data_IF_556749728069
#
_entry.id   IF_556749728069
#
_cell.length_a   1.000
_cell.length_b   1.000
_cell.length_c   1.000
_cell.angle_alpha   90.00
_cell.angle_beta   90.00
_cell.angle_gamma   90.00
#
_symmetry.space_group_name_H-M   'P 1'
#
loop_
_entity.id
_entity.type
_entity.pdbx_description
1 polymer ?
#
# COMPACT_ATOMS: atom_id res chain seq x y z
N UNK A 1 -36.09 7.72 -23.31
CA UNK A 1 -34.51 7.75 -24.01
C UNK A 1 -34.08 7.01 -22.39
N UNK A 2 -32.73 5.98 -22.53
CA UNK A 2 -32.30 5.56 -21.20
C UNK A 2 -30.86 6.03 -21.81
N UNK A 3 -30.26 6.52 -19.70
CA UNK A 3 -29.08 6.70 -19.46
C UNK A 3 -28.48 5.37 -18.93
N UNK A 4 -27.40 4.98 -19.52
CA UNK A 4 -26.94 3.49 -18.44
C UNK A 4 -24.98 3.95 -18.31
N UNK A 5 -25.01 3.75 -17.02
CA UNK A 5 -23.54 4.03 -16.26
C UNK A 5 -22.61 2.18 -16.22
N UNK A 6 -21.91 2.68 -17.00
CA UNK A 6 -21.55 1.42 -17.31
C UNK A 6 -19.55 1.32 -16.26
N UNK A 7 -19.13 0.41 -16.16
CA UNK A 7 -17.72 0.13 -15.46
C UNK A 7 -16.87 -0.18 -16.04
N UNK A 8 -16.08 0.53 -17.21
CA UNK A 8 -15.42 -0.32 -18.11
C UNK A 8 -14.52 -1.30 -17.83
N UNK A 9 -14.77 -1.83 -16.32
CA UNK A 9 -13.51 -2.60 -16.29
C UNK A 9 -13.87 -4.11 -16.36
N UNK A 10 -14.24 -4.99 -17.89
CA UNK A 10 -14.89 -5.94 -18.15
C UNK A 10 -14.09 -6.82 -18.98
N UNK A 11 -12.94 -6.93 -18.27
CA UNK A 11 -11.66 -7.77 -19.36
C UNK A 11 -11.84 -9.78 -18.54
N UNK A 12 -13.12 -9.51 -17.60
CA UNK A 12 -13.67 -10.78 -17.64
C UNK A 12 -15.26 -10.87 -17.57
N UNK A 13 -15.38 -12.12 -18.33
CA UNK A 13 -16.43 -12.43 -18.83
C UNK A 13 -18.20 -11.93 -17.91
N UNK A 14 -19.27 -11.77 -18.45
CA UNK A 14 -20.17 -10.61 -18.03
C UNK A 14 -20.89 -11.86 -17.09
N UNK A 15 -20.89 -12.02 -16.10
CA UNK A 15 -21.12 -12.87 -14.90
C UNK A 15 -21.85 -12.02 -13.77
N UNK A 16 -21.75 -10.75 -13.45
CA UNK A 16 -22.12 -9.81 -12.52
C UNK A 16 -23.77 -8.71 -12.85
N UNK A 17 -24.16 -9.03 -12.11
CA UNK A 17 -25.50 -8.58 -12.23
C UNK A 17 -25.21 -7.03 -12.43
N UNK A 18 -25.23 -6.12 -13.79
CA UNK A 18 -25.51 -4.82 -13.51
C UNK A 18 -26.91 -4.34 -13.20
N UNK A 19 -27.06 -3.86 -11.84
CA UNK A 19 -28.33 -3.02 -11.61
C UNK A 19 -28.66 -2.08 -13.02
N UNK A 20 -29.81 -2.40 -14.41
CA UNK A 20 -30.38 -1.71 -14.82
C UNK A 20 -31.01 -0.53 -14.28
N UNK A 21 -30.32 0.94 -14.24
CA UNK A 21 -31.04 1.90 -14.26
C UNK A 21 -32.36 2.07 -14.75
N UNK A 22 -33.01 1.63 -14.69
CA UNK A 22 -34.78 1.90 -15.24
C UNK A 22 -35.41 3.00 -14.65
N UNK A 23 -35.58 4.25 -15.19
CA UNK A 23 -36.31 5.13 -15.18
C UNK A 23 -37.60 3.85 -15.93
N UNK A 24 -38.55 4.21 -14.98
CA UNK A 24 -39.89 3.40 -15.26
C UNK A 24 -40.89 4.74 -15.05
N UNK A 25 -41.34 5.07 -16.13
CA UNK A 25 -42.82 6.35 -16.48
C UNK A 25 -42.82 7.11 -15.38
N UNK A 26 -42.21 8.38 -15.34
CA UNK A 26 -42.90 9.18 -14.73
C UNK A 26 -42.58 10.24 -13.83
N UNK A 27 -42.36 11.11 -13.81
CA UNK A 27 -41.79 11.82 -12.53
C UNK A 27 -39.94 11.54 -12.09
N UNK A 28 -39.29 12.89 -11.36
CA UNK A 28 -38.03 12.82 -11.17
C UNK A 28 -37.44 11.99 -10.52
N UNK A 29 -36.87 10.60 -10.82
CA UNK A 29 -36.27 9.80 -10.10
C UNK A 29 -34.61 10.84 -10.11
N UNK A 30 -34.57 10.73 -8.47
CA UNK A 30 -32.86 10.99 -8.01
C UNK A 30 -32.26 9.60 -7.46
N UNK A 31 -31.96 9.22 -8.66
CA UNK A 31 -30.64 8.54 -8.78
C UNK A 31 -29.63 8.49 -7.96
N UNK A 32 -29.48 7.98 -6.90
CA UNK A 32 -27.97 8.06 -6.35
C UNK A 32 -27.31 6.79 -6.33
N UNK A 33 -26.04 7.23 -7.50
CA UNK A 33 -25.42 6.37 -7.43
C UNK A 33 -24.42 6.20 -5.73
N UNK A 34 -24.58 4.83 -5.35
CA UNK A 34 -23.85 3.98 -4.37
C UNK A 34 -22.19 4.41 -4.36
N UNK A 35 -21.92 5.67 -3.55
CA UNK A 35 -20.44 5.55 -3.60
C UNK A 35 -19.28 4.68 -3.75
N UNK A 36 -20.01 3.26 -3.70
CA UNK A 36 -19.21 2.24 -3.91
C UNK A 36 -18.57 1.90 -5.57
N UNK A 37 -19.46 2.44 -6.34
CA UNK A 37 -19.58 2.00 -7.43
C UNK A 37 -18.02 3.44 -8.17
N UNK A 38 -17.16 4.20 -7.41
CA UNK A 38 -16.44 5.16 -7.67
C UNK A 38 -15.29 5.70 -6.90
N UNK A 39 -14.98 4.30 -5.73
CA UNK A 39 -14.13 4.07 -5.16
C UNK A 39 -13.84 2.86 -5.16
N UNK A 40 -13.55 2.26 -6.52
CA UNK A 40 -13.20 0.81 -6.67
C UNK A 40 -11.95 0.86 -8.12
N UNK A 41 -11.09 2.22 -8.32
CA UNK A 41 -10.19 2.07 -9.70
C UNK A 41 -9.51 3.58 -8.62
N UNK A 42 -8.96 3.44 -7.36
CA UNK A 42 -7.78 4.45 -7.27
C UNK A 42 -6.40 3.48 -8.20
N UNK A 43 -6.40 4.33 -9.22
CA UNK A 43 -4.98 3.67 -9.93
C UNK A 43 -4.88 5.11 -10.13
N UNK A 44 -3.35 5.22 -9.97
CA UNK A 44 -2.83 7.31 -10.41
C UNK A 44 -3.26 7.22 -11.52
N UNK A 45 -3.49 7.07 -12.47
CA UNK A 45 -3.86 7.34 -14.03
C UNK A 45 -5.33 6.62 -13.90
N UNK A 46 -6.18 7.12 -14.41
CA UNK A 46 -6.95 7.26 -15.54
C UNK A 46 -8.30 7.11 -14.45
N UNK A 47 -9.26 7.95 -13.68
CA UNK A 47 -10.54 7.85 -13.25
C UNK A 47 -11.30 8.16 -14.17
N UNK A 48 -11.69 7.40 -15.34
CA UNK A 48 -12.61 7.43 -16.10
C UNK A 48 -13.71 6.54 -16.20
N UNK A 49 -15.02 7.26 -16.72
CA UNK A 49 -16.49 5.78 -16.91
C UNK A 49 -16.81 6.88 -17.98
N UNK A 50 -17.38 5.41 -18.79
CA UNK A 50 -18.27 5.57 -19.67
C UNK A 50 -19.86 5.98 -19.67
N UNK A 51 -19.97 7.14 -19.77
CA UNK A 51 -21.97 7.15 -20.17
C UNK A 51 -22.13 6.17 -21.49
N UNK A 52 -23.13 5.59 -21.43
CA UNK A 52 -23.95 5.03 -22.71
C UNK A 52 -24.97 5.61 -23.04
N UNK A 53 -25.85 6.77 -23.35
CA UNK A 53 -27.07 7.48 -23.84
C UNK A 53 -27.53 6.50 -25.06
N UNK A 54 -28.74 6.00 -24.58
CA UNK A 54 -29.53 5.28 -25.87
C UNK A 54 -30.83 6.00 -25.84
N UNK A 55 -30.97 6.31 -27.31
CA UNK A 55 -33.05 6.72 -27.54
C UNK A 55 -33.61 5.51 -27.83
N UNK A 56 -32.95 4.25 -27.75
CA UNK A 56 -34.05 3.77 -28.56
C UNK A 56 -35.07 3.28 -27.65
N UNK A 57 -36.39 4.12 -28.07
CA UNK A 57 -37.89 3.52 -27.27
C UNK A 57 -38.55 3.51 -28.39
N UNK A 58 -39.64 2.85 -28.18
CA UNK A 58 -40.78 2.97 -29.26
C UNK A 58 -41.56 4.01 -29.63
N UNK A 59 -41.41 5.06 -28.47
CA UNK A 59 -42.13 6.34 -28.37
C UNK A 59 -41.14 7.32 -28.29
N UNK A 60 -41.38 7.84 -30.09
CA UNK A 60 -41.08 9.27 -29.64
C UNK A 60 -39.19 9.10 -30.18
N UNK A 61 -38.67 9.75 -31.26
CA UNK A 61 -37.28 10.12 -31.09
C UNK A 61 -36.80 11.88 -30.36
N UNK A 62 -36.30 11.26 -29.39
CA UNK A 62 -35.65 12.47 -28.63
C UNK A 62 -35.05 13.15 -29.54
N UNK A 63 -34.94 14.64 -29.20
CA UNK A 63 -33.97 15.94 -30.23
C UNK A 63 -33.44 16.37 -29.22
N UNK A 64 -32.39 17.69 -29.83
CA UNK A 64 -32.22 18.55 -28.75
C UNK A 64 -31.51 18.02 -27.61
N UNK A 65 -30.71 16.80 -27.39
CA UNK A 65 -29.89 16.40 -26.33
C UNK A 65 -28.89 17.37 -25.57
N UNK A 66 -29.00 17.90 -24.82
CA UNK A 66 -28.01 18.82 -23.90
C UNK A 66 -27.39 17.82 -22.40
N UNK A 67 -26.70 17.72 -22.73
CA UNK A 67 -25.69 17.21 -21.05
C UNK A 67 -24.80 18.59 -21.12
N UNK A 68 -25.38 18.81 -19.43
CA UNK A 68 -24.43 19.76 -18.50
C UNK A 68 -24.07 19.27 -17.34
N UNK A 69 -22.77 19.22 -17.60
CA UNK A 69 -21.87 18.47 -16.67
C UNK A 69 -21.44 19.40 -15.52
N UNK A 70 -21.92 19.47 -14.24
CA UNK A 70 -21.57 20.80 -13.43
C UNK A 70 -20.62 19.83 -12.10
N UNK A 71 -19.64 20.68 -11.34
CA UNK A 71 -18.86 20.16 -10.43
C UNK A 71 -17.57 20.46 -10.85
N UNK A 72 -16.87 20.77 -9.50
CA UNK A 72 -15.41 20.88 -9.52
C UNK A 72 -14.32 19.93 -9.67
N UNK A 73 -13.39 19.88 -10.54
CA UNK A 73 -12.67 18.48 -10.92
C UNK A 73 -13.34 17.77 -12.10
N UNK A 74 -14.68 17.84 -12.82
CA UNK A 74 -15.45 17.36 -13.72
C UNK A 74 -14.86 17.40 -15.05
N UNK A 75 -14.32 16.71 -15.68
CA UNK A 75 -14.49 16.80 -17.20
C UNK A 75 -14.64 15.57 -18.16
N UNK A 76 -15.28 16.16 -19.39
CA UNK A 76 -15.99 15.33 -20.10
C UNK A 76 -15.10 15.18 -21.46
N UNK A 77 -15.17 14.25 -22.43
CA UNK A 77 -14.57 13.41 -23.96
C UNK A 77 -15.68 13.24 -24.13
N UNK A 78 -15.80 13.19 -25.60
CA UNK A 78 -17.02 12.19 -26.44
C UNK A 78 -16.03 10.73 -26.84
N UNK A 79 -16.78 9.80 -26.97
CA UNK A 79 -16.14 8.44 -27.38
C UNK A 79 -15.68 9.14 -28.60
N UNK A 80 -14.51 9.01 -29.66
CA UNK A 80 -14.39 8.81 -30.74
C UNK A 80 -15.22 7.39 -31.84
N UNK A 81 -15.09 6.78 -31.37
CA UNK A 81 -15.73 5.19 -31.86
C UNK A 81 -16.88 5.30 -32.17
N UNK A 82 -17.10 4.72 -33.54
CA UNK A 82 -18.12 5.42 -34.48
C UNK A 82 -19.99 4.51 -33.98
N UNK A 83 -20.49 5.32 -33.64
CA UNK A 83 -21.97 4.27 -33.54
C UNK A 83 -22.26 3.09 -33.68
N UNK A 84 -21.85 2.94 -35.03
CA UNK A 84 -22.58 1.66 -36.01
C UNK A 84 -22.37 0.19 -35.24
N UNK A 85 -21.62 0.19 -34.44
CA UNK A 85 -21.28 -1.05 -33.04
C UNK A 85 -22.32 -1.63 -32.24
N UNK A 86 -22.79 0.08 -32.02
CA UNK A 86 -23.43 -0.02 -31.02
C UNK A 86 -25.20 -0.44 -31.30
N UNK A 87 -25.55 0.21 -32.58
CA UNK A 87 -26.71 -0.96 -32.77
C UNK A 87 -27.24 -2.30 -33.06
N UNK A 88 -27.05 -3.16 -31.94
CA UNK A 88 -27.47 -4.99 -32.41
C UNK A 88 -28.83 -4.68 -31.45
N UNK A 89 -29.84 -4.97 -32.12
CA UNK A 89 -31.46 -4.89 -31.78
C UNK A 89 -31.26 -6.10 -30.60
N UNK A 90 -30.32 -6.57 -30.14
CA UNK A 90 -30.31 -8.08 -28.88
C UNK A 90 -29.32 -6.96 -27.73
N UNK A 91 -29.74 -7.42 -26.45
CA UNK A 91 -28.67 -7.07 -25.31
C UNK A 91 -27.21 -7.71 -25.67
N UNK A 92 -26.64 -8.00 -26.59
CA UNK A 92 -25.31 -8.18 -26.61
C UNK A 92 -24.37 -6.94 -25.66
N UNK A 93 -24.10 -8.15 -24.88
CA UNK A 93 -23.06 -7.13 -23.83
C UNK A 93 -22.33 -5.72 -24.43
N UNK A 94 -21.91 -5.09 -24.06
CA UNK A 94 -21.26 -3.85 -24.80
C UNK A 94 -19.90 -4.61 -24.79
N UNK A 95 -19.25 -4.78 -26.13
CA UNK A 95 -19.09 -5.70 -26.56
C UNK A 95 -17.69 -4.64 -26.89
N UNK A 96 -16.36 -4.50 -26.09
CA UNK A 96 -15.21 -3.99 -25.59
C UNK A 96 -14.78 -3.69 -26.98
N UNK A 97 -14.75 -1.85 -27.42
CA UNK A 97 -14.39 -1.09 -28.29
C UNK A 97 -12.98 -2.11 -28.69
N UNK A 98 -12.55 -2.10 -29.98
CA UNK A 98 -11.51 -1.97 -30.45
C UNK A 98 -10.18 -1.49 -29.97
N UNK A 99 -8.81 -2.05 -29.42
CA UNK A 99 -8.18 -1.38 -28.79
C UNK A 99 -7.49 -0.20 -29.11
N UNK A 100 -8.05 1.21 -29.57
CA UNK A 100 -8.43 2.18 -30.19
C UNK A 100 -8.82 3.58 -29.43
N UNK A 101 -8.12 3.48 -28.55
CA UNK A 101 -7.50 5.06 -28.22
C UNK A 101 -7.64 5.09 -26.61
N UNK A 102 -6.44 5.49 -26.13
CA UNK A 102 -5.95 5.95 -24.84
C UNK A 102 -7.35 6.97 -24.21
N UNK A 103 -7.71 6.36 -23.45
CA UNK A 103 -8.74 7.91 -23.21
C UNK A 103 -7.70 8.69 -22.88
N UNK A 104 -6.53 8.91 -22.18
CA UNK A 104 -5.31 10.02 -21.73
C UNK A 104 -5.54 10.92 -22.68
N UNK A 105 -5.66 10.47 -24.21
CA UNK A 105 -5.69 11.33 -25.32
C UNK A 105 -6.83 11.90 -26.04
N UNK A 106 -8.00 12.17 -25.21
CA UNK A 106 -9.06 12.91 -25.49
C UNK A 106 -9.23 14.08 -25.60
N UNK A 107 -9.99 14.42 -26.27
CA UNK A 107 -9.94 16.33 -26.11
C UNK A 107 -11.31 16.62 -25.39
N UNK A 108 -10.43 16.91 -23.66
CA UNK A 108 -11.44 16.42 -22.48
C UNK A 108 -11.81 18.35 -22.63
N UNK A 109 -12.60 18.53 -22.26
CA UNK A 109 -13.73 19.82 -21.92
C UNK A 109 -14.11 19.89 -20.61
N UNK A 110 -14.54 21.02 -19.94
CA UNK A 110 -15.34 21.43 -18.84
C UNK A 110 -16.60 22.58 -19.20
N UNK A 111 -16.45 22.73 -20.09
CA UNK A 111 -17.95 23.43 -20.75
C UNK A 111 -18.87 22.31 -21.25
N UNK A 112 -20.11 22.83 -20.88
CA UNK A 112 -21.38 22.45 -21.21
C UNK A 112 -21.23 21.21 -22.48
N UNK A 113 -21.88 20.47 -22.85
CA UNK A 113 -22.05 19.79 -24.02
C UNK A 113 -23.16 19.77 -24.80
N UNK A 114 -23.15 20.08 -26.23
CA UNK A 114 -24.37 20.17 -27.00
C UNK A 114 -24.36 18.44 -27.51
N UNK A 115 -24.97 17.84 -27.22
CA UNK A 115 -25.43 16.70 -28.52
C UNK A 115 -26.43 16.90 -29.66
N UNK A 116 -26.39 17.39 -30.97
CA UNK A 116 -27.02 17.22 -31.31
C UNK A 116 -27.55 15.54 -31.95
N UNK A 117 -27.83 14.85 -31.36
CA UNK A 117 -28.37 13.40 -31.30
C UNK A 117 -29.53 13.76 -32.28
N UNK A 118 -29.42 13.90 -34.04
CA UNK A 118 -30.67 13.97 -34.60
C UNK A 118 -30.69 12.72 -35.33
N UNK A 119 -30.30 11.65 -34.99
CA UNK A 119 -30.65 10.17 -35.38
C UNK A 119 -30.33 9.34 -34.25
N UNK A 120 -30.74 7.95 -34.25
CA UNK A 120 -30.67 6.70 -33.29
C UNK A 120 -29.61 6.42 -33.01
N UNK A 121 -28.85 7.34 -33.00
CA UNK A 121 -27.06 6.50 -32.65
C UNK A 121 -26.42 6.82 -30.99
N UNK A 122 -26.65 5.33 -30.87
CA UNK A 122 -26.21 5.26 -29.16
C UNK A 122 -24.25 6.21 -29.11
N UNK A 123 -24.30 7.63 -28.30
CA UNK A 123 -23.05 7.82 -28.11
C UNK A 123 -22.63 7.51 -26.77
N UNK A 124 -21.42 7.16 -26.48
CA UNK A 124 -20.51 7.27 -25.16
C UNK A 124 -19.78 8.56 -24.93
N UNK A 125 -20.40 8.87 -23.66
CA UNK A 125 -19.46 10.19 -22.89
C UNK A 125 -18.77 9.48 -22.04
N UNK A 126 -17.38 9.93 -22.15
CA UNK A 126 -16.25 9.64 -20.72
C UNK A 126 -16.25 11.00 -20.22
N UNK A 127 -16.24 10.50 -18.69
CA UNK A 127 -16.15 11.42 -17.86
C UNK A 127 -14.99 11.28 -17.00
N UNK A 128 -14.26 12.26 -16.67
CA UNK A 128 -12.71 12.12 -16.01
C UNK A 128 -13.02 13.05 -14.88
N UNK A 129 -12.62 13.24 -13.41
CA UNK A 129 -11.83 13.34 -12.46
C UNK A 129 -10.79 13.92 -12.76
N UNK A 130 -10.29 15.30 -11.72
CA UNK A 130 -9.02 16.02 -12.29
C UNK A 130 -9.38 16.36 -10.51
N UNK A 131 -8.33 15.92 -10.21
CA UNK A 131 -8.13 17.11 -8.82
C UNK A 131 -8.20 18.05 -8.46
N UNK A 132 -9.08 18.78 -7.49
CA UNK A 132 -9.50 20.05 -7.11
C UNK A 132 -8.04 20.49 -6.63
N UNK A 133 -7.40 19.54 -5.53
CA UNK A 133 -6.49 20.23 -4.44
C UNK A 133 -7.00 20.36 -3.22
N UNK A 134 -8.21 19.65 -3.38
CA UNK A 134 -9.20 19.97 -1.67
C UNK A 134 -9.34 18.93 -1.35
N UNK A 135 -9.40 18.25 0.09
CA UNK A 135 -9.75 17.09 0.47
C UNK A 135 -10.72 17.06 0.81
N UNK A 136 -11.64 15.35 1.06
CA UNK A 136 -12.88 15.75 1.04
C UNK A 136 -14.20 15.46 0.67
N UNK A 137 -15.57 15.26 0.71
CA UNK A 137 -16.73 14.78 -0.45
C UNK A 137 -16.93 15.94 -0.98
N UNK A 138 -16.80 15.59 -2.46
CA UNK A 138 -17.03 16.45 -3.52
C UNK A 138 -18.67 15.72 -4.49
N UNK A 139 -19.27 16.59 -4.88
CA UNK A 139 -20.26 16.42 -5.38
C UNK A 139 -20.34 17.10 -6.81
N UNK A 140 -20.69 16.49 -8.26
CA UNK A 140 -21.07 17.29 -9.87
C UNK A 140 -22.54 16.46 -9.79
N UNK A 141 -22.92 16.94 -10.95
CA UNK A 141 -24.31 16.80 -11.60
C UNK A 141 -24.07 16.88 -13.22
N UNK A 142 -24.73 15.87 -13.36
CA UNK A 142 -24.83 15.63 -14.95
C UNK A 142 -26.54 15.67 -15.23
N UNK A 143 -26.64 16.86 -15.62
CA UNK A 143 -28.01 17.07 -16.37
C UNK A 143 -28.53 17.22 -18.03
N UNK A 144 -29.02 15.91 -17.80
CA UNK A 144 -29.32 15.42 -18.98
C UNK A 144 -30.82 16.14 -19.67
N UNK A 145 -30.72 16.96 -20.55
CA UNK A 145 -32.37 17.58 -21.01
C UNK A 145 -32.14 17.24 -22.75
N UNK A 146 -33.59 16.82 -22.77
CA UNK A 146 -34.23 16.66 -24.26
C UNK A 146 -35.85 16.88 -24.59
N UNK A 147 -35.58 16.99 -25.88
CA UNK A 147 -37.37 17.14 -26.38
C UNK A 147 -37.70 15.95 -26.78
N UNK A 148 -39.31 15.33 -26.99
CA UNK A 148 -39.58 14.41 -27.30
C UNK A 148 -41.23 14.76 -27.52
N UNK A 149 -41.43 13.71 -28.01
CA UNK A 149 -43.21 13.83 -28.38
C UNK A 149 -44.54 14.36 -27.20
N UNK A 150 -43.45 14.71 -25.67
CA UNK A 150 -44.13 15.11 -24.92
C UNK A 150 -43.86 16.47 -24.75
N UNK A 151 -42.55 16.99 -24.91
CA UNK A 151 -41.96 18.10 -25.07
C UNK A 151 -40.97 18.25 -24.08
N UNK A 152 -40.67 18.89 -23.66
CA UNK A 152 -38.96 19.01 -23.13
C UNK A 152 -39.14 18.21 -21.72
N UNK A 153 -37.69 17.12 -21.71
CA UNK A 153 -38.00 16.39 -20.17
C UNK A 153 -36.40 16.61 -20.12
N UNK A 154 -36.28 16.23 -18.76
CA UNK A 154 -34.93 16.11 -18.17
C UNK A 154 -34.64 15.08 -17.17
N UNK A 155 -33.27 14.78 -16.95
CA UNK A 155 -32.87 13.60 -16.28
C UNK A 155 -31.57 14.24 -15.29
N UNK A 156 -31.50 13.66 -14.00
CA UNK A 156 -30.59 14.71 -13.13
C UNK A 156 -30.16 13.36 -12.37
N UNK A 157 -28.49 12.94 -12.71
CA UNK A 157 -27.56 12.63 -12.01
C UNK A 157 -26.34 13.14 -11.32
N UNK A 158 -26.70 12.93 -9.85
CA UNK A 158 -25.76 13.32 -8.88
C UNK A 158 -24.39 11.99 -8.54
N UNK A 159 -23.32 12.82 -9.24
CA UNK A 159 -21.97 12.14 -9.22
C UNK A 159 -21.33 12.33 -7.60
N UNK A 160 -21.08 11.78 -6.87
CA UNK A 160 -20.74 12.03 -5.49
C UNK A 160 -18.73 10.95 -5.33
N UNK A 161 -18.33 11.68 -4.59
CA UNK A 161 -16.63 11.10 -4.53
C UNK A 161 -16.05 11.71 -3.64
N UNK A 162 -15.23 11.40 -2.73
CA UNK A 162 -14.17 12.04 -1.60
C UNK A 162 -12.91 11.86 -2.36
N UNK A 163 -12.36 13.37 -2.54
CA UNK A 163 -11.21 13.68 -2.84
C UNK A 163 -10.31 13.30 -1.80
N UNK A 164 -9.25 12.57 -1.78
CA UNK A 164 -8.34 12.11 -1.06
C UNK A 164 -7.48 13.60 -0.14
N UNK A 165 -7.01 13.76 1.08
CA UNK A 165 -6.09 14.43 1.30
C UNK A 165 -4.94 14.42 0.19
N UNK A 166 -4.37 15.74 -0.20
CA UNK A 166 -3.17 15.70 -0.84
C UNK A 166 -1.87 14.90 0.24
N UNK A 167 -1.13 14.29 -0.35
CA UNK A 167 -0.25 14.21 0.63
C UNK A 167 0.46 14.44 0.88
N UNK A 168 0.70 14.78 2.17
CA UNK A 168 1.86 15.59 3.08
C UNK A 168 2.99 16.00 2.35
N UNK A 169 3.41 17.06 2.58
CA UNK A 169 4.64 17.19 1.40
C UNK A 169 6.00 16.23 1.40
N UNK A 170 6.59 16.19 0.58
CA UNK A 170 8.14 15.50 1.03
C UNK A 170 8.96 15.95 2.41
N UNK A 171 9.40 15.14 3.11
CA UNK A 171 10.14 15.66 4.19
C UNK A 171 11.76 15.83 3.36
N UNK A 172 12.61 16.99 4.55
CA UNK A 172 13.69 17.27 4.02
C UNK A 172 14.69 15.83 4.25
N UNK A 173 16.18 15.61 3.83
CA UNK A 173 16.69 14.92 4.14
C UNK A 173 16.98 14.78 5.67
N UNK A 174 17.30 13.36 6.02
CA UNK A 174 17.38 13.26 7.68
C UNK A 174 18.69 14.21 7.94
N UNK A 175 18.61 14.76 9.47
CA UNK A 175 19.24 15.43 9.60
C UNK A 175 19.60 14.99 11.40
N UNK A 176 18.79 14.18 11.97
CA UNK A 176 19.17 13.57 13.22
C UNK A 176 20.18 12.85 13.71
N UNK A 177 20.45 13.14 14.71
CA UNK A 177 21.85 12.06 15.03
C UNK A 177 21.69 10.70 14.86
N UNK A 178 22.57 9.36 14.77
CA UNK A 178 22.16 8.80 14.34
C UNK A 178 21.83 7.62 15.89
N UNK A 179 21.03 6.49 15.93
CA UNK A 179 20.82 6.10 17.15
C UNK A 179 21.53 5.06 17.66
N UNK A 180 21.67 5.53 18.45
CA UNK A 180 23.36 4.91 19.54
C UNK A 180 22.09 3.77 20.76
N UNK A 181 21.30 4.32 21.01
CA UNK A 181 20.84 4.08 22.33
C UNK A 181 19.74 2.76 22.35
N UNK A 182 19.31 2.15 23.28
CA UNK A 182 17.96 0.96 23.06
C UNK A 182 16.74 1.73 23.17
N UNK A 183 16.00 0.81 22.73
CA UNK A 183 14.78 1.72 22.59
C UNK A 183 13.55 0.57 22.78
N UNK A 184 12.87 0.41 23.87
CA UNK A 184 11.88 -0.59 24.38
C UNK A 184 10.30 0.11 24.80
N UNK A 185 9.35 -0.96 24.29
CA UNK A 185 8.09 -0.02 25.15
C UNK A 185 7.04 -0.72 23.69
N UNK A 186 5.43 -0.84 24.32
CA UNK A 186 4.58 -0.80 22.77
C UNK A 186 4.77 -0.02 21.71
N UNK A 187 4.38 -0.14 20.70
CA UNK A 187 4.28 0.67 19.92
C UNK A 187 3.91 2.23 19.77
N UNK A 188 5.11 3.10 19.49
CA UNK A 188 4.22 4.89 19.44
C UNK A 188 4.71 4.88 21.12
N UNK A 189 4.80 4.56 21.94
CA UNK A 189 5.61 4.76 23.46
C UNK A 189 6.36 4.07 23.41
N UNK A 190 7.67 4.31 22.90
CA UNK A 190 9.33 3.82 22.91
C UNK A 190 9.85 4.73 23.86
N UNK A 191 10.37 3.75 24.81
CA UNK A 191 11.17 4.40 25.93
C UNK A 191 12.47 4.15 25.63
N UNK A 192 13.52 5.50 25.96
CA UNK A 192 14.94 5.20 25.94
C UNK A 192 15.76 5.06 27.01
N UNK A 193 16.69 3.94 26.59
CA UNK A 193 17.29 3.35 27.54
C UNK A 193 18.39 4.03 27.03
N UNK A 194 19.43 4.37 27.70
CA UNK A 194 20.83 5.39 27.88
C UNK A 194 21.86 3.86 27.95
N UNK A 195 21.62 3.56 28.92
CA UNK A 195 22.70 2.46 29.28
C UNK A 195 22.54 0.79 28.62
N UNK A 196 23.39 0.70 27.82
CA UNK A 196 24.05 -0.30 27.25
C UNK A 196 23.71 -1.40 27.99
N UNK A 197 23.38 -2.71 27.82
CA UNK A 197 23.00 -3.98 29.30
C UNK A 197 24.71 -4.11 28.47
N UNK A 198 24.81 -5.14 30.13
CA UNK A 198 26.51 -5.73 30.44
C UNK A 198 26.43 -7.02 29.57
N UNK A 199 25.19 -7.64 29.56
CA UNK A 199 25.04 -8.77 28.91
C UNK A 199 23.88 -8.99 27.58
N UNK A 200 24.27 -8.74 26.59
CA UNK A 200 23.89 -8.47 25.16
C UNK A 200 23.58 -9.97 24.67
N UNK A 201 22.23 -10.73 24.55
CA UNK A 201 22.83 -11.78 23.54
C UNK A 201 21.34 -12.02 22.64
N UNK A 202 21.35 -12.27 21.19
CA UNK A 202 20.78 -12.40 20.13
C UNK A 202 21.10 -14.02 20.07
N UNK A 203 20.33 -14.96 20.36
CA UNK A 203 20.50 -16.23 19.88
C UNK A 203 19.30 -16.35 19.16
N UNK A 204 19.61 -16.61 17.09
CA UNK A 204 18.69 -16.83 16.56
C UNK A 204 18.70 -18.37 16.73
N UNK A 205 17.75 -19.09 16.91
CA UNK A 205 17.26 -19.97 17.01
C UNK A 205 16.92 -20.89 15.34
N UNK A 206 18.22 -21.70 15.56
CA UNK A 206 17.79 -22.37 13.91
C UNK A 206 16.84 -23.26 13.67
N UNK A 207 15.74 -23.44 14.32
CA UNK A 207 14.62 -23.85 14.59
C UNK A 207 14.54 -25.78 14.55
N UNK A 208 15.79 -26.23 14.27
CA UNK A 208 16.21 -26.85 14.50
C UNK A 208 16.03 -27.79 15.60
N UNK A 209 15.13 -28.77 15.84
CA UNK A 209 14.79 -29.43 17.13
C UNK A 209 15.04 -31.29 16.93
N UNK A 210 15.76 -32.01 17.55
CA UNK A 210 16.05 -32.98 17.81
C UNK A 210 15.27 -33.79 18.72
N UNK A 211 14.63 -34.63 18.05
CA UNK A 211 13.73 -36.03 19.02
C UNK A 211 14.20 -37.13 18.60
N UNK A 212 15.01 -37.97 19.92
CA UNK A 212 15.52 -39.03 19.85
C UNK A 212 14.14 -39.76 20.45
N UNK A 213 13.61 -40.84 19.39
CA UNK A 213 11.96 -41.58 20.09
C UNK A 213 12.73 -42.97 20.81
N UNK A 214 11.94 -43.50 21.52
CA UNK A 214 12.28 -44.52 22.68
C UNK A 214 12.94 -45.88 21.93
N UNK A 215 13.19 -45.88 20.83
CA UNK A 215 13.59 -46.78 20.09
C UNK A 215 14.89 -46.44 19.34
N UNK A 216 15.32 -45.39 19.53
CA UNK A 216 16.76 -44.54 19.40
C UNK A 216 16.94 -44.10 18.45
N UNK A 217 15.87 -43.73 17.53
CA UNK A 217 15.79 -43.33 16.09
C UNK A 217 15.67 -41.76 16.30
N UNK A 218 16.35 -40.98 15.88
CA UNK A 218 16.72 -39.43 15.80
C UNK A 218 15.63 -39.07 14.57
N UNK A 219 14.56 -37.82 14.88
CA UNK A 219 14.09 -37.36 14.01
C UNK A 219 14.03 -35.96 14.40
N UNK A 220 15.02 -35.22 13.42
CA UNK A 220 15.12 -33.90 13.01
C UNK A 220 14.08 -33.21 12.75
N UNK A 221 13.17 -32.08 13.27
CA UNK A 221 12.19 -31.04 12.68
C UNK A 221 13.08 -30.02 12.47
N UNK A 222 12.44 -28.95 11.83
CA UNK A 222 13.17 -27.39 11.06
C UNK A 222 11.83 -26.53 10.99
N UNK A 223 11.82 -25.79 11.73
CA UNK A 223 10.92 -24.85 11.77
C UNK A 223 11.45 -23.89 11.11
N UNK A 224 10.38 -23.28 9.47
CA UNK A 224 10.92 -22.37 8.40
C UNK A 224 11.05 -20.50 8.84
N UNK A 225 10.46 -20.93 10.63
CA UNK A 225 10.99 -19.48 11.36
C UNK A 225 10.92 -19.44 12.47
N UNK A 226 12.48 -19.71 13.34
CA UNK A 226 12.25 -19.85 14.65
C UNK A 226 12.24 -18.82 15.55
N UNK A 227 11.49 -18.66 16.75
CA UNK A 227 11.18 -16.90 17.06
C UNK A 227 12.87 -17.15 17.84
N UNK A 228 13.39 -15.65 17.53
CA UNK A 228 14.14 -15.40 17.73
C UNK A 228 14.20 -15.22 19.50
N UNK A 229 15.52 -15.38 20.59
CA UNK A 229 15.36 -15.44 21.99
C UNK A 229 16.44 -14.33 22.00
N UNK A 230 16.13 -13.00 22.57
CA UNK A 230 16.80 -12.36 22.78
C UNK A 230 17.02 -11.66 24.90
N UNK A 231 18.44 -11.71 25.66
CA UNK A 231 18.52 -11.81 26.97
C UNK A 231 19.20 -10.47 27.24
N UNK A 232 18.71 -10.20 27.64
CA UNK A 232 19.71 -8.27 28.40
C UNK A 232 19.65 -8.63 29.64
N UNK A 233 20.92 -8.01 30.44
CA UNK A 233 20.95 -8.01 31.43
C UNK A 233 22.07 -6.53 32.21
N UNK A 234 21.54 -5.74 32.65
CA UNK A 234 21.70 -4.40 33.36
C UNK A 234 22.45 -4.80 34.88
N UNK A 235 23.91 -4.97 35.04
CA UNK A 235 24.45 -5.17 36.86
C UNK A 235 24.06 -4.00 37.37
N UNK A 236 24.18 -2.68 36.65
CA UNK A 236 24.07 -1.22 37.34
C UNK A 236 23.18 -0.34 36.55
N UNK A 237 21.56 -0.29 36.39
CA UNK A 237 20.87 0.70 36.09
C UNK A 237 20.51 1.53 37.00
N UNK A 238 20.44 2.99 36.78
CA UNK A 238 19.83 4.11 36.77
C UNK A 238 18.33 3.76 37.78
N UNK A 239 18.19 4.18 38.54
CA UNK A 239 16.87 3.92 39.09
C UNK A 239 15.71 4.42 38.42
N UNK A 240 15.83 5.73 37.77
CA UNK A 240 14.80 5.95 36.72
C UNK A 240 14.78 5.42 35.73
N UNK A 241 15.73 4.69 34.88
CA UNK A 241 15.96 3.92 34.12
C UNK A 241 15.41 2.35 34.58
N UNK A 242 15.44 1.64 35.54
CA UNK A 242 15.22 0.80 36.25
C UNK A 242 13.63 0.45 36.18
N UNK A 243 13.40 1.81 36.56
CA UNK A 243 11.47 2.07 36.64
C UNK A 243 10.92 1.80 35.51
N UNK A 244 11.69 2.52 34.50
CA UNK A 244 11.03 2.17 33.05
C UNK A 244 10.96 0.91 32.33
N UNK A 245 12.25 -0.09 32.85
CA UNK A 245 12.13 -1.22 32.45
C UNK A 245 11.46 -2.07 32.99
N UNK A 246 11.06 -1.59 34.56
CA UNK A 246 10.25 -2.50 35.48
C UNK A 246 8.54 -2.33 34.90
N UNK A 247 8.41 -1.18 34.68
CA UNK A 247 7.35 -0.63 34.04
C UNK A 247 7.07 -1.05 32.71
N UNK A 248 7.25 -1.27 31.86
CA UNK A 248 7.34 -1.82 30.45
C UNK A 248 7.33 -3.29 30.47
N UNK A 249 8.16 -3.78 31.64
CA UNK A 249 8.30 -5.46 31.83
C UNK A 249 6.59 -6.07 32.20
N UNK A 250 6.25 -4.95 33.19
CA UNK A 250 5.33 -5.16 34.15
C UNK A 250 3.86 -5.11 33.97
N UNK A 251 3.65 -3.75 32.34
CA UNK A 251 2.80 -3.62 31.89
C UNK A 251 2.49 -4.85 30.64
N UNK A 252 3.68 -4.86 30.50
CA UNK A 252 3.11 -6.13 29.20
C UNK A 252 2.82 -7.61 29.50
N UNK A 253 3.25 -7.69 30.49
CA UNK A 253 2.89 -8.80 31.19
C UNK A 253 1.08 -9.03 31.68
N UNK A 254 0.58 -7.72 32.33
CA UNK A 254 -0.90 -7.10 33.05
C UNK A 254 -1.73 -7.39 31.47
N UNK A 255 -1.04 -6.58 30.56
CA UNK A 255 -2.40 -6.47 29.62
C UNK A 255 -2.09 -7.62 27.87
N UNK A 256 -0.96 -8.10 28.50
CA UNK A 256 -0.60 -9.33 27.45
C UNK A 256 -0.51 -8.97 26.01
N UNK A 257 0.75 -8.08 26.39
CA UNK A 257 0.65 -6.85 24.84
C UNK A 257 2.59 -7.70 24.56
N UNK A 258 2.65 -7.25 23.25
CA UNK A 258 3.81 -7.45 22.52
C UNK A 258 4.33 -5.63 23.28
N UNK A 259 5.77 -6.16 23.19
CA UNK A 259 6.54 -4.67 23.23
C UNK A 259 7.33 -5.05 21.88
N UNK A 260 8.12 -2.98 20.81
CA UNK A 260 8.90 -3.11 20.26
C UNK A 260 10.10 -3.09 20.78
N UNK A 261 11.09 -3.10 20.00
CA UNK A 261 12.43 -2.84 20.32
C UNK A 261 13.22 -2.42 19.30
N UNK A 262 14.08 -1.23 19.60
CA UNK A 262 14.50 -0.51 18.89
C UNK A 262 16.11 -1.43 19.34
N UNK A 263 17.35 -1.61 18.55
CA UNK A 263 18.59 -2.30 18.67
C UNK A 263 19.66 -1.68 18.50
N UNK A 264 20.20 -0.36 18.92
CA UNK A 264 21.48 -0.10 18.29
C UNK A 264 22.57 -1.05 18.00
N UNK A 265 22.73 -2.09 18.08
CA UNK A 265 23.60 -2.68 16.94
C UNK A 265 23.07 -3.89 16.17
N UNK A 266 21.92 -3.40 15.59
CA UNK A 266 21.20 -3.65 14.33
C UNK A 266 21.19 -2.62 13.09
N UNK A 267 22.65 -3.08 12.19
CA UNK A 267 23.12 -2.49 10.88
C UNK A 267 22.03 -2.37 10.30
N UNK A 268 20.49 -3.49 9.83
CA UNK A 268 19.74 -3.17 9.26
C UNK A 268 18.31 -4.21 9.39
N UNK A 269 17.38 -3.18 9.86
CA UNK A 269 16.49 -3.33 10.31
C UNK A 269 15.54 -4.92 9.36
N UNK A 270 15.31 -4.87 7.99
CA UNK A 270 15.24 -5.79 7.41
C UNK A 270 15.47 -6.66 7.74
N UNK A 271 15.01 -8.07 7.47
CA UNK A 271 15.17 -9.58 7.88
C UNK A 271 16.06 -9.81 6.45
N UNK A 272 17.26 -10.93 7.05
CA UNK A 272 17.77 -11.31 6.11
C UNK A 272 17.70 -11.79 4.80
N UNK A 273 16.42 -11.86 4.41
CA UNK A 273 15.55 -12.81 3.40
C UNK A 273 15.04 -11.06 2.59
N UNK A 274 14.85 -10.20 3.29
CA UNK A 274 14.45 -8.69 2.67
C UNK A 274 15.43 -8.08 2.37
N UNK A 275 16.35 -8.12 3.19
CA UNK A 275 17.96 -7.74 2.62
C UNK A 275 18.70 -7.83 1.59
N UNK A 276 18.40 -9.15 0.97
CA UNK A 276 18.84 -9.73 -0.39
C UNK A 276 17.91 -10.02 -1.02
N UNK A 277 16.83 -9.57 -1.04
CA UNK A 277 15.81 -9.86 -2.42
C UNK A 277 15.15 -11.50 -2.59
N UNK A 278 16.13 -12.12 -1.93
CA UNK A 278 15.91 -13.69 -1.40
C UNK A 278 14.97 -14.05 -0.52
N UNK A 279 14.59 -15.53 -1.24
CA UNK A 279 13.61 -16.38 -0.12
C UNK A 279 14.76 -17.18 0.45
N UNK A 280 14.03 -17.68 1.62
CA UNK A 280 14.59 -18.66 2.54
C UNK A 280 14.90 -20.48 1.35
N UNK A 281 15.32 -20.91 0.83
CA UNK A 281 15.62 -22.28 0.21
C UNK A 281 14.66 -23.19 0.36
N UNK A 282 13.33 -23.28 1.45
CA UNK A 282 12.46 -24.60 1.29
C UNK A 282 11.21 -23.74 0.75
N UNK A 283 11.26 -21.98 0.91
CA UNK A 283 10.40 -21.20 0.21
C UNK A 283 10.04 -21.59 -1.40
N UNK A 284 9.11 -22.32 -1.65
CA UNK A 284 8.39 -22.56 -3.02
C UNK A 284 7.10 -21.96 -3.66
N UNK A 285 6.43 -21.32 -3.13
CA UNK A 285 5.11 -20.78 -3.12
C UNK A 285 5.33 -19.14 -2.94
N UNK A 286 4.75 -18.42 -4.21
CA UNK A 286 4.49 -17.20 -4.51
C UNK A 286 4.19 -16.51 -3.13
N UNK A 287 3.26 -17.03 -2.21
CA UNK A 287 3.10 -16.62 -1.12
C UNK A 287 4.06 -16.61 0.17
N UNK A 288 5.24 -17.05 -0.12
CA UNK A 288 6.61 -17.04 0.65
C UNK A 288 7.36 -15.47 0.18
N UNK A 289 6.91 -15.09 -1.03
CA UNK A 289 7.25 -13.84 -1.60
C UNK A 289 6.54 -13.24 -1.09
N UNK A 290 5.30 -13.02 -0.76
CA UNK A 290 4.01 -12.14 0.00
C UNK A 290 4.17 -11.94 1.33
N UNK A 291 4.89 -12.91 1.90
CA UNK A 291 5.22 -12.52 3.61
C UNK A 291 6.46 -11.55 3.51
N UNK A 292 7.22 -11.16 2.78
CA UNK A 292 7.98 -10.36 2.74
C UNK A 292 8.07 -8.89 2.07
N UNK A 293 6.94 -9.02 0.72
CA UNK A 293 6.89 -7.93 0.16
C UNK A 293 5.38 -8.21 -0.41
N UNK A 294 4.92 -6.67 -0.89
CA UNK A 294 3.57 -6.78 -1.57
C UNK A 294 3.60 -5.72 -2.71
N UNK A 295 3.02 -5.63 -3.91
CA UNK A 295 3.14 -4.43 -4.70
C UNK A 295 1.48 -3.77 -4.80
N UNK A 296 1.24 -2.30 -4.41
CA UNK A 296 0.21 -1.50 -4.40
C UNK A 296 0.18 -1.07 -6.05
N UNK A 297 -0.38 -1.72 -6.91
CA UNK A 297 -0.49 -1.36 -7.81
C UNK A 297 -1.06 -2.02 -9.40
N UNK A 298 -0.74 -2.27 -10.61
CA UNK A 298 -0.88 -3.37 -11.38
C UNK A 298 0.08 -4.81 -11.16
N UNK A 299 1.09 -4.48 -10.82
CA UNK A 299 2.06 -5.38 -10.59
C UNK A 299 1.86 -6.27 -9.48
N UNK A 300 2.27 -7.13 -9.30
CA UNK A 300 2.43 -8.65 -8.84
C UNK A 300 3.52 -9.20 -7.99
N UNK A 301 3.65 -9.58 -6.85
CA UNK A 301 5.28 -10.32 -6.24
C UNK A 301 5.15 -11.75 -6.74
N UNK A 302 6.48 -11.87 -7.42
CA UNK A 302 6.03 -13.21 -8.10
C UNK A 302 7.66 -13.98 -7.49
N UNK A 303 8.17 -15.19 -8.02
CA UNK A 303 9.53 -15.92 -8.18
C UNK A 303 10.24 -15.62 -9.20
N UNK A 304 11.69 -15.25 -8.53
CA UNK A 304 12.49 -15.65 -9.98
C UNK A 304 13.74 -16.46 -9.48
N UNK A 305 14.08 -17.21 -11.03
CA UNK A 305 15.35 -17.73 -10.35
C UNK A 305 16.78 -17.69 -11.36
N UNK A 306 17.62 -17.20 -10.29
CA UNK A 306 19.27 -16.83 -11.32
C UNK A 306 20.16 -18.08 -10.37
N UNK A 307 21.01 -19.06 -10.82
CA UNK A 307 21.55 -19.23 -10.53
C UNK A 307 21.28 -20.39 -9.72
N UNK A 308 20.22 -21.29 -10.00
CA UNK A 308 19.42 -21.88 -9.04
C UNK A 308 18.72 -21.46 -7.83
N UNK A 309 19.32 -20.20 -7.79
CA UNK A 309 19.10 -18.91 -6.18
C UNK A 309 17.81 -18.55 -6.26
N UNK A 310 16.58 -18.44 -5.34
CA UNK A 310 14.90 -18.27 -5.61
C UNK A 310 15.23 -16.42 -5.34
N UNK A 311 14.67 -15.44 -5.89
CA UNK A 311 14.75 -14.45 -5.82
C UNK A 311 13.05 -13.73 -5.85
N UNK A 312 12.87 -13.38 -5.20
CA UNK A 312 11.69 -12.60 -4.80
C UNK A 312 11.69 -11.14 -6.16
N UNK A 313 10.71 -11.01 -6.93
CA UNK A 313 10.52 -10.14 -8.11
C UNK A 313 9.26 -9.26 -8.17
N UNK A 314 8.99 -8.47 -9.09
CA UNK A 314 7.99 -8.03 -9.57
C UNK A 314 7.67 -8.56 -10.50
N UNK A 315 6.46 -8.52 -10.87
CA UNK A 315 5.89 -8.79 -12.08
C UNK A 315 5.10 -8.18 -12.99
N UNK A 316 5.22 -7.61 -14.26
CA UNK A 316 4.47 -6.82 -14.88
C UNK A 316 4.02 -5.64 -14.31
N UNK A 317 5.23 -4.69 -13.49
CA UNK A 317 4.95 -3.55 -12.71
C UNK A 317 4.51 -2.55 -13.98
N UNK A 318 3.87 -1.52 -13.66
CA UNK A 318 3.22 -0.02 -14.05
C UNK A 318 4.23 1.01 -13.23
N UNK A 319 3.75 1.87 -14.30
CA UNK A 319 4.59 3.28 -13.59
C UNK A 319 3.69 3.78 -12.39
N UNK A 320 4.27 4.10 -11.40
CA UNK A 320 3.86 4.37 -10.10
C UNK A 320 3.72 3.48 -8.87
N UNK A 321 3.35 2.18 -9.58
CA UNK A 321 3.39 1.26 -8.49
C UNK A 321 4.03 1.16 -7.12
N UNK A 322 4.38 0.46 -5.95
CA UNK A 322 5.12 0.41 -5.23
C UNK A 322 4.93 -0.61 -4.63
N UNK A 323 6.45 -1.00 -4.49
CA UNK A 323 7.08 -2.25 -3.84
C UNK A 323 7.27 -2.22 -2.66
N UNK A 324 6.59 -2.20 -1.40
CA UNK A 324 6.59 -2.33 -0.23
C UNK A 324 7.31 -3.92 0.65
N UNK A 325 8.45 -3.50 1.38
CA UNK A 325 8.57 -4.25 2.39
C UNK A 325 7.77 -4.48 3.58
N UNK A 326 7.31 -5.87 4.27
CA UNK A 326 6.50 -6.21 5.35
C UNK A 326 7.19 -6.55 6.11
N UNK A 327 6.81 -6.16 7.61
CA UNK A 327 7.39 -6.22 8.82
C UNK A 327 6.77 -7.26 9.43
N UNK A 328 7.52 -7.93 10.03
CA UNK A 328 6.90 -9.54 10.17
C UNK A 328 5.33 -9.65 11.51
N UNK A 329 5.12 -8.71 11.87
CA UNK A 329 4.40 -7.95 12.61
C UNK A 329 3.34 -7.47 12.44
N UNK A 330 4.18 -6.36 12.38
CA UNK A 330 3.07 -5.19 11.50
C UNK A 330 2.46 -4.98 9.96
N UNK A 331 3.00 -5.77 9.02
CA UNK A 331 3.06 -5.81 7.52
C UNK A 331 3.07 -4.83 7.34
N UNK A 332 2.40 -3.83 6.40
CA UNK A 332 2.77 -2.71 5.70
C UNK A 332 2.50 -1.61 6.47
N UNK A 333 2.18 -1.31 7.45
CA UNK A 333 2.64 -0.81 8.48
C UNK A 333 4.18 -0.80 8.54
N UNK A 334 4.64 -1.20 8.91
CA UNK A 334 6.23 -1.25 8.96
C UNK A 334 6.76 -1.43 10.22
N UNK A 335 8.36 -0.30 10.12
CA UNK A 335 9.17 -0.62 11.61
C UNK A 335 8.57 0.51 12.29
N UNK A 336 9.13 0.11 14.02
CA UNK A 336 8.55 0.64 15.02
C UNK A 336 9.82 1.56 15.45
N UNK A 337 9.27 3.37 15.05
CA UNK A 337 9.83 3.96 15.54
C UNK A 337 9.64 5.44 16.94
N UNK A 338 10.48 6.59 16.90
CA UNK A 338 9.81 7.56 17.50
C UNK A 338 10.25 8.88 16.61
N UNK A 339 9.13 9.95 16.80
CA UNK A 339 9.48 10.94 16.31
C UNK A 339 10.73 11.85 16.05
N UNK A 340 11.14 12.30 15.27
CA UNK A 340 12.65 13.21 15.16
C UNK A 340 13.52 11.81 15.37
N UNK A 341 13.34 10.86 14.83
CA UNK A 341 14.68 9.54 14.95
C UNK A 341 15.24 9.73 13.07
N UNK A 342 16.44 9.79 12.53
CA UNK A 342 16.72 9.58 11.54
C UNK A 342 16.58 8.19 10.54
N UNK A 343 15.73 8.40 10.14
CA UNK A 343 15.56 6.79 8.93
C UNK A 343 16.38 6.97 7.49
N UNK A 344 17.05 5.80 7.44
CA UNK A 344 17.49 5.98 5.57
C UNK A 344 16.51 4.38 5.20
N UNK A 345 16.46 4.20 3.90
CA UNK A 345 16.71 3.06 3.06
C UNK A 345 17.32 3.70 1.78
N UNK A 346 17.70 2.47 2.06
CA UNK A 346 19.20 2.21 0.58
C UNK A 346 18.39 1.28 -0.09
N UNK A 347 18.67 1.31 -1.63
CA UNK A 347 18.70 -0.21 -2.59
C UNK A 347 19.79 -0.44 -3.48
N UNK A 348 19.83 -1.25 -3.32
CA UNK A 348 21.07 -2.21 -4.10
C UNK A 348 21.49 -2.23 -5.30
N UNK A 349 22.32 -2.16 -6.27
CA UNK A 349 22.36 -1.95 -7.73
C UNK A 349 23.00 -3.50 -7.95
N UNK A 350 22.55 -4.13 -8.50
CA UNK A 350 22.41 -5.41 -9.30
C UNK A 350 22.16 -5.26 -10.78
N UNK A 351 22.53 -3.97 -11.31
CA UNK A 351 22.57 -4.01 -12.96
C UNK A 351 20.47 -3.51 -13.41
N UNK A 352 20.83 -4.28 -14.51
CA UNK A 352 19.07 -3.32 -15.04
C UNK A 352 18.26 -5.01 -14.72
N UNK A 353 18.81 -5.44 -14.46
CA UNK A 353 17.91 -6.76 -13.49
C UNK A 353 17.02 -6.35 -12.49
N UNK A 354 17.34 -5.47 -11.79
CA UNK A 354 16.58 -5.18 -10.61
C UNK A 354 15.57 -4.21 -10.98
N UNK A 355 14.74 -3.71 -9.90
CA UNK A 355 13.78 -2.72 -9.67
C UNK A 355 14.70 -1.40 -9.38
N UNK A 356 15.75 -1.61 -9.16
CA UNK A 356 16.90 -0.40 -8.48
C UNK A 356 17.24 0.29 -9.84
N UNK A 357 17.35 -0.30 -10.95
CA UNK A 357 17.60 0.68 -12.32
C UNK A 357 16.16 1.37 -12.82
N UNK A 358 15.00 1.33 -12.14
CA UNK A 358 13.61 1.86 -12.69
C UNK A 358 13.11 2.27 -11.62
N UNK A 359 13.20 2.27 -10.02
CA UNK A 359 12.71 2.67 -9.17
C UNK A 359 13.09 3.79 -8.22
N UNK A 360 12.48 4.53 -7.70
CA UNK A 360 13.08 5.37 -6.58
C UNK A 360 12.71 4.57 -5.22
N UNK A 361 13.74 5.35 -4.44
CA UNK A 361 13.15 4.32 -2.54
C UNK A 361 12.45 5.89 -2.10
N UNK A 362 11.65 5.01 -1.12
CA UNK A 362 10.59 5.99 -0.50
C UNK A 362 10.55 5.53 0.88
N UNK A 363 10.34 6.48 1.91
CA UNK A 363 9.68 6.47 3.01
C UNK A 363 8.04 6.71 3.26
N UNK A 364 7.51 6.10 4.09
CA UNK A 364 6.05 6.24 4.43
C UNK A 364 6.08 6.30 5.77
N UNK A 365 5.79 7.22 6.76
CA UNK A 365 5.85 7.58 8.01
C UNK A 365 4.29 7.35 8.39
N UNK A 366 4.02 6.28 9.05
CA UNK A 366 2.62 6.27 9.63
C UNK A 366 2.36 6.50 10.81
N UNK A 367 1.36 7.04 11.29
CA UNK A 367 0.66 7.17 12.67
C UNK A 367 0.02 5.69 13.23
N UNK A 368 -0.38 5.63 14.62
CA UNK A 368 -0.33 4.09 15.28
C UNK A 368 -1.66 3.77 14.52
N UNK A 369 -2.87 4.45 13.75
CA UNK A 369 -3.61 4.27 12.68
C UNK A 369 -3.30 3.33 11.67
N UNK A 370 -2.17 3.38 11.36
CA UNK A 370 -1.70 3.30 9.40
C UNK A 370 -1.47 4.79 8.57
N UNK A 371 -2.11 5.64 9.27
CA UNK A 371 -2.42 6.58 8.58
C UNK A 371 -0.97 7.71 7.95
N UNK A 372 -0.76 7.42 6.79
CA UNK A 372 0.36 8.55 6.74
C UNK A 372 0.37 10.10 7.19
N UNK A 373 1.33 10.50 7.94
CA UNK A 373 1.61 11.68 8.37
C UNK A 373 3.30 12.23 7.52
N UNK A 374 3.44 11.51 6.77
CA UNK A 374 4.72 12.46 6.15
C UNK A 374 5.51 11.06 5.20
N UNK A 375 6.13 12.06 3.98
CA UNK A 375 7.25 11.16 3.29
C UNK A 375 8.36 11.71 2.96
N UNK A 376 8.98 10.82 2.57
CA UNK A 376 10.29 11.49 1.99
C UNK A 376 10.63 10.45 0.78
N UNK A 377 10.69 11.61 -0.48
CA UNK A 377 11.53 10.41 -1.74
C UNK A 377 12.83 10.82 -1.97
N UNK A 378 13.41 9.74 -3.18
CA UNK A 378 14.54 10.34 -3.86
C UNK A 378 14.04 10.36 -5.06
N UNK A 379 14.81 11.36 -5.65
CA UNK A 379 15.08 11.42 -6.89
C UNK A 379 15.21 10.00 -7.91
N UNK A 380 14.69 10.48 -9.51
CA UNK A 380 14.41 8.86 -10.05
C UNK A 380 15.80 8.10 -10.03
N UNK A 381 16.12 6.96 -9.61
CA UNK A 381 17.45 6.66 -10.08
C UNK A 381 18.80 6.76 -9.17
N UNK A 382 17.88 7.57 -7.53
CA UNK A 382 18.51 7.49 -6.58
C UNK A 382 19.13 6.25 -5.83
N UNK A 383 19.83 6.35 -5.31
CA UNK A 383 20.11 4.91 -4.43
C UNK A 383 19.91 4.98 -3.30
N UNK A 384 19.40 5.45 -2.30
CA UNK A 384 19.08 6.02 -1.01
C UNK A 384 18.17 7.16 -0.96
N UNK A 385 17.19 7.00 0.34
CA UNK A 385 16.39 8.35 0.41
C UNK A 385 16.42 8.23 2.38
N UNK A 386 16.66 9.35 2.63
CA UNK A 386 16.44 9.29 4.32
C UNK A 386 15.57 10.71 4.39
N UNK A 387 15.21 10.80 5.80
CA UNK A 387 14.27 11.31 6.60
C UNK A 387 14.22 11.83 7.93
N UNK A 388 14.09 12.34 8.78
CA UNK A 388 13.69 12.03 10.67
C UNK A 388 11.70 11.95 10.45
N UNK A 389 12.03 11.05 10.92
CA UNK A 389 10.55 11.17 11.63
C UNK A 389 9.42 12.05 12.10
N UNK A 390 8.55 12.23 11.14
CA UNK A 390 7.53 13.88 11.48
C UNK A 390 7.16 13.48 12.96
N UNK A 391 6.43 14.21 13.69
CA UNK A 391 5.26 14.20 14.71
C UNK A 391 4.47 13.74 14.28
N UNK A 392 3.77 12.79 15.17
CA UNK A 392 2.82 11.72 15.10
C UNK A 392 3.33 10.27 14.41
N UNK A 393 4.46 10.47 13.48
CA UNK A 393 4.21 8.95 13.00
C UNK A 393 4.95 8.04 14.14
N UNK A 394 4.65 6.68 13.99
CA UNK A 394 5.19 6.01 14.90
C UNK A 394 5.77 4.48 13.82
N UNK A 395 5.71 4.34 13.04
CA UNK A 395 6.03 3.59 11.91
C UNK A 395 6.43 4.08 10.83
N UNK A 396 7.69 3.78 9.96
CA UNK A 396 7.95 3.42 9.31
C UNK A 396 8.03 2.34 8.19
N UNK A 397 7.27 2.53 6.91
CA UNK A 397 6.86 1.89 5.64
C UNK A 397 8.10 2.30 4.67
N UNK A 398 9.03 1.07 4.54
CA UNK A 398 10.01 1.34 2.99
C UNK A 398 9.73 0.96 1.81
N UNK A 399 9.54 1.49 0.63
CA UNK A 399 8.91 1.80 -0.26
C UNK A 399 9.91 1.88 -1.48
N UNK A 400 9.61 1.40 -2.51
CA UNK A 400 10.90 1.56 -4.12
C UNK A 400 9.14 1.92 -5.09
N UNK A 401 9.23 3.55 -5.59
CA UNK A 401 7.66 3.24 -6.36
C UNK A 401 8.64 3.20 -7.74
N UNK A 402 8.02 2.53 -8.73
CA UNK A 402 8.43 2.41 -10.02
C UNK A 402 8.36 3.49 -10.78
N UNK A 403 9.34 3.80 -11.28
CA UNK A 403 9.58 4.92 -12.28
C UNK A 403 9.13 4.70 -13.98
N UNK A 404 9.13 3.71 -14.08
CA UNK A 404 9.28 2.96 -15.57
C UNK A 404 8.35 1.86 -15.46
N UNK A 405 7.50 1.71 -16.24
CA UNK A 405 6.51 0.31 -16.49
C UNK A 405 7.70 -0.97 -17.57
N UNK A 406 7.30 -1.85 -17.01
CA UNK A 406 7.90 -3.09 -17.96
C UNK A 406 7.08 -4.32 -17.97
N UNK A 407 7.26 -5.23 -18.41
CA UNK A 407 7.01 -6.90 -18.99
C UNK A 407 7.98 -7.76 -18.35
N UNK A 408 7.04 -8.64 -17.69
CA UNK A 408 8.34 -9.79 -17.44
C UNK A 408 8.51 -9.70 -16.11
N UNK A 409 9.47 -10.30 -15.53
CA UNK A 409 10.37 -9.98 -14.47
C UNK A 409 11.43 -9.22 -13.90
N UNK A 410 11.37 -8.54 -12.84
CA UNK A 410 12.70 -7.82 -12.85
C UNK A 410 12.91 -7.91 -10.66
N UNK A 411 14.20 -7.88 -10.89
CA UNK A 411 14.56 -8.49 -9.07
C UNK A 411 14.09 -7.24 -7.98
N UNK A 412 13.94 -7.53 -6.83
CA UNK A 412 13.19 -6.81 -5.85
C UNK A 412 15.08 -5.90 -5.59
N UNK A 413 15.65 -7.27 -5.77
CA UNK A 413 17.08 -6.90 -5.05
C UNK A 413 17.22 -6.32 -3.74
N UNK A 414 18.97 -6.23 -3.63
CA UNK A 414 19.06 -5.88 -2.38
C UNK A 414 18.54 -4.77 -1.07
N UNK A 415 18.33 -4.30 0.03
CA UNK A 415 17.88 -3.25 0.33
C UNK A 415 18.61 -3.29 1.87
N UNK A 416 18.99 -1.68 2.54
CA UNK A 416 18.76 -1.54 3.92
C UNK A 416 17.87 -0.65 4.29
N UNK A 417 17.13 -0.41 5.31
CA UNK A 417 16.53 0.15 6.38
C UNK A 417 17.34 0.21 7.79
N UNK A 418 17.87 1.35 7.95
CA UNK A 418 18.29 1.89 9.15
C UNK A 418 18.03 3.03 9.89
N UNK A 419 18.68 3.46 11.08
CA UNK A 419 18.40 4.31 11.76
C UNK A 419 19.69 5.16 11.97
N UNK A 420 20.75 4.78 11.21
CA UNK A 420 22.39 5.57 10.79
C UNK A 420 22.63 5.68 9.20
N UNK A 421 22.99 6.29 9.03
CA UNK A 421 23.20 6.34 7.32
C UNK A 421 24.54 5.05 7.11
N UNK A 422 23.70 4.42 6.34
CA UNK A 422 24.17 3.14 5.52
C UNK A 422 25.39 3.17 5.38
N UNK A 423 26.01 1.69 5.58
CA UNK A 423 27.52 1.75 5.06
C UNK A 423 27.38 1.70 3.93
N UNK A 424 28.21 1.63 2.53
CA UNK A 424 28.31 2.17 1.31
C UNK A 424 28.23 0.05 0.92
N UNK A 425 28.20 -0.92 1.94
CA UNK A 425 27.51 -2.11 1.52
C UNK A 425 26.68 -2.36 2.10
N UNK A 426 25.68 -2.73 1.63
CA UNK A 426 24.42 -3.54 2.05
C UNK A 426 24.33 -4.32 3.10
N UNK A 427 24.80 -4.03 4.33
CA UNK A 427 24.68 -5.19 5.73
C UNK A 427 23.65 -6.07 5.58
N UNK A 428 23.82 -7.30 5.69
CA UNK A 428 22.74 -8.63 6.03
C UNK A 428 21.63 -8.00 7.13
N UNK A 429 20.46 -8.35 6.89
CA UNK A 429 19.27 -7.75 7.49
C UNK A 429 19.61 -8.56 9.24
N UNK A 430 19.79 -7.82 10.14
CA UNK A 430 19.87 -8.20 11.47
C UNK A 430 17.90 -8.74 12.16
N UNK A 431 17.10 -7.43 11.21
CA UNK A 431 15.22 -7.15 11.56
C UNK A 431 15.12 -6.84 12.72
N UNK A 432 14.22 -6.01 12.53
CA UNK A 432 13.52 -5.54 14.12
C UNK A 432 12.37 -6.28 14.85
N UNK A 433 12.60 -6.88 15.43
CA UNK A 433 10.95 -8.53 15.42
C UNK A 433 10.48 -7.19 16.65
N UNK A 434 9.33 -7.68 16.95
CA UNK A 434 8.35 -7.28 17.76
C UNK A 434 8.47 -8.42 19.14
N UNK A 435 8.48 -8.20 20.32
CA UNK A 435 8.93 -8.99 21.40
C UNK A 435 7.45 -9.59 22.33
N UNK A 436 7.70 -10.52 22.82
CA UNK A 436 7.49 -10.88 24.13
C UNK A 436 7.89 -10.52 25.13
N UNK A 437 7.82 -10.41 26.50
CA UNK A 437 8.64 -10.60 27.46
C UNK A 437 7.99 -11.71 28.25
N UNK A 438 9.48 -12.91 28.20
CA UNK A 438 8.32 -14.09 28.90
C UNK A 438 9.60 -13.93 30.31
N UNK A 439 10.39 -13.19 30.46
CA UNK A 439 10.79 -13.17 32.24
C UNK A 439 11.61 -11.90 32.34
N UNK A 440 11.37 -11.68 34.15
CA UNK A 440 11.99 -9.91 34.06
C UNK A 440 12.55 -10.30 35.59
N UNK A 441 14.01 -9.93 35.64
CA UNK A 441 14.18 -9.73 37.08
C UNK A 441 14.49 -8.71 37.47
N UNK A 442 14.83 -8.29 38.99
CA UNK A 442 14.96 -7.34 39.46
C UNK A 442 15.88 -7.38 40.92
N UNK A 443 16.89 -7.21 40.75
CA UNK A 443 17.79 -7.17 42.24
C UNK A 443 18.29 -5.77 42.62
N UNK A 444 17.83 -5.45 44.12
CA UNK A 444 18.73 -4.39 44.69
C UNK A 444 20.22 -4.15 44.39
N UNK A 445 20.77 -3.06 43.62
CA UNK A 445 22.41 -3.10 43.84
C UNK A 445 22.45 -1.44 44.17
N UNK A 446 22.20 -0.94 45.59
CA UNK A 446 22.03 0.17 45.73
C UNK A 446 23.88 1.12 45.35
N UNK A 447 23.21 2.63 44.74
CA UNK A 447 21.88 3.36 44.73
C UNK A 447 21.15 2.69 42.66
N UNK A 448 21.85 1.86 42.49
CA UNK A 448 21.74 0.89 41.05
C UNK A 448 20.80 -0.32 41.58
N UNK A 449 20.05 -0.85 40.01
CA UNK A 449 19.33 -1.82 39.98
C UNK A 449 20.13 -3.01 39.22
N UNK A 450 20.12 -4.12 39.61
CA UNK A 450 20.30 -5.36 38.90
C UNK A 450 19.18 -5.69 37.84
N UNK A 451 18.92 -5.38 36.78
CA UNK A 451 17.72 -5.90 36.02
C UNK A 451 18.00 -6.81 34.58
N UNK A 452 17.31 -7.68 34.46
CA UNK A 452 17.30 -8.53 33.39
C UNK A 452 15.90 -8.93 32.75
N UNK A 453 15.78 -9.46 31.31
CA UNK A 453 15.16 -9.34 30.78
C UNK A 453 14.66 -10.41 29.25
N UNK A 454 14.29 -11.27 29.79
CA UNK A 454 13.84 -12.03 28.14
C UNK A 454 13.22 -12.53 27.73
N UNK A 455 13.28 -12.26 26.61
CA UNK A 455 12.13 -11.96 25.06
C UNK A 455 12.38 -12.90 24.13
N UNK A 456 10.99 -12.82 23.43
CA UNK A 456 10.88 -14.41 22.61
C UNK A 456 10.59 -13.60 21.18
N UNK A 457 10.57 -13.57 20.25
CA UNK A 457 9.81 -12.59 19.36
C UNK A 457 8.57 -13.36 18.48
N UNK A 458 8.06 -12.53 18.44
CA UNK A 458 6.34 -12.60 18.52
C UNK A 458 6.46 -12.11 16.53
N UNK A 459 5.28 -12.93 15.88
CA UNK A 459 4.78 -12.85 14.30
C UNK A 459 3.25 -13.37 14.67
N UNK A 460 2.90 -11.92 13.89
CA UNK A 460 1.55 -11.83 13.78
C UNK A 460 1.22 -13.01 12.84
N UNK A 461 0.61 -14.19 13.07
CA UNK A 461 -0.43 -14.76 12.27
C UNK A 461 -1.44 -14.20 11.67
N UNK A 462 -1.46 -12.48 11.33
CA UNK A 462 -2.37 -11.78 11.33
C UNK A 462 -2.95 -12.42 9.84
N UNK A 463 -4.31 -12.99 8.83
CA UNK A 463 -4.85 -12.73 7.73
C UNK A 463 -4.43 -11.36 7.29
N UNK A 464 -3.74 -11.26 6.00
CA UNK A 464 -3.91 -10.05 5.14
C UNK A 464 -5.18 -9.44 5.07
#
# INVERSE_FOLDING_TARGET
MYIQLTNPDLSQGWDGESTPLQSLGGYISSTQVPSSLLEATFVPAADYRCIAISTDGPSGRASNITLTLTGTGLAWALDPTPSSVWNSAEPQALTVPSPMTDPGDLPWSADPIHIDATDADAQALWIRRSPTGSAGDKTGELLATWTDDDGDQSTRITLAWTEPEPPPPPLPPASGAPVDDLWIGPLGALLRIHDAPVTWQRTRDLGAAEFESLEGRLTTSRSRWAPRRTSWSWDRLEPDAADVVAEVALNAHYTDTTVEVIDPAARNLLTTEQSRGRLMAAANSTEAAGDLYTVEGAGTVAIGLIDSSRYACVRDGATGDEVIWLHSYHGSAGWPLVPGMPVYLALGDLGTASIHAIARPRLAFLDRSGTLVGHAEAAAGAESVSADAPAGAVTVSPRAVLDDAFTGLRLIGPAALTYAPPPPDIALGDGCPTYAITAYTDAPALPYRSVSLELVEVRSHAPR
#
